data_IF_021209459757
#
_entry.id   IF_021209459757
#
_cell.length_a   1.000
_cell.length_b   1.000
_cell.length_c   1.000
_cell.angle_alpha   90.00
_cell.angle_beta   90.00
_cell.angle_gamma   90.00
#
_symmetry.space_group_name_H-M   'P 1'
#
loop_
_entity.id
_entity.type
_entity.pdbx_description
1 polymer ?
#
# COMPACT_ATOMS: atom_id res chain seq x y z
N UNK A 1 9.22 -6.10 -8.23
CA UNK A 1 10.19 -6.66 -8.70
C UNK A 1 10.09 -7.22 -7.51
N UNK A 2 10.44 -8.98 -7.56
CA UNK A 2 11.16 -9.73 -6.21
C UNK A 2 12.45 -9.74 -6.89
N UNK A 3 13.71 -9.33 -5.47
CA UNK A 3 14.90 -9.66 -6.31
C UNK A 3 15.50 -10.32 -5.41
N UNK A 4 15.89 -12.11 -5.86
CA UNK A 4 16.45 -13.27 -5.12
C UNK A 4 18.08 -13.50 -4.87
N UNK A 5 18.14 -12.48 -5.60
CA UNK A 5 19.95 -12.17 -6.00
C UNK A 5 20.53 -11.46 -4.25
N UNK A 6 21.82 -11.66 -4.40
CA UNK A 6 22.48 -11.36 -3.28
C UNK A 6 23.67 -10.56 -3.57
N UNK A 7 23.47 -10.33 -5.14
CA UNK A 7 24.58 -9.49 -6.01
C UNK A 7 23.66 -8.04 -6.29
N UNK A 8 24.58 -6.64 -5.42
CA UNK A 8 23.93 -5.20 -5.52
C UNK A 8 24.20 -4.53 -7.02
N UNK A 9 24.65 -4.96 -7.98
CA UNK A 9 25.22 -4.32 -9.07
C UNK A 9 24.03 -5.01 -9.92
N UNK A 10 23.03 -5.86 -9.50
CA UNK A 10 22.27 -6.14 -10.53
C UNK A 10 20.72 -5.10 -10.11
N UNK A 11 20.72 -4.33 -9.10
CA UNK A 11 19.96 -3.23 -8.50
C UNK A 11 20.33 -2.35 -9.77
N UNK A 12 21.59 -2.14 -9.48
CA UNK A 12 22.22 -0.67 -10.54
C UNK A 12 21.64 -1.37 -11.90
N UNK A 13 21.93 -2.16 -12.03
CA UNK A 13 21.80 -2.59 -13.89
C UNK A 13 20.31 -2.23 -13.96
N UNK A 14 19.52 -2.81 -13.32
CA UNK A 14 17.96 -2.60 -13.05
C UNK A 14 17.67 -1.17 -13.05
N UNK A 15 18.33 -0.40 -12.29
CA UNK A 15 18.10 1.39 -12.61
C UNK A 15 18.67 1.88 -13.78
N UNK A 16 19.49 1.48 -14.10
CA UNK A 16 20.16 1.89 -15.64
C UNK A 16 19.27 2.15 -16.97
N UNK A 17 18.51 0.43 -16.93
CA UNK A 17 17.54 -0.28 -17.65
C UNK A 17 16.38 1.17 -17.52
N UNK A 18 15.80 1.27 -16.31
CA UNK A 18 14.92 2.16 -15.84
C UNK A 18 15.20 3.74 -16.55
N UNK A 19 16.25 4.18 -16.32
CA UNK A 19 16.96 5.56 -16.59
C UNK A 19 16.92 5.23 -18.05
N UNK A 20 17.30 3.96 -18.88
CA UNK A 20 17.55 4.41 -20.31
C UNK A 20 16.58 4.54 -20.93
N UNK A 21 15.40 3.60 -20.91
CA UNK A 21 13.71 2.96 -21.15
C UNK A 21 12.94 3.80 -20.82
N UNK A 22 12.77 3.67 -19.44
CA UNK A 22 11.81 4.17 -19.03
C UNK A 22 11.63 5.50 -18.41
N UNK A 23 12.14 6.20 -18.04
CA UNK A 23 12.69 7.71 -18.03
C UNK A 23 12.49 8.36 -18.90
N UNK A 24 12.60 8.12 -20.09
CA UNK A 24 12.41 9.41 -21.35
C UNK A 24 10.87 9.61 -21.92
N UNK A 25 10.55 8.09 -21.28
CA UNK A 25 8.76 8.13 -21.91
C UNK A 25 7.71 9.34 -20.88
N UNK A 26 8.77 9.50 -19.31
CA UNK A 26 7.60 10.74 -18.78
C UNK A 26 6.49 9.97 -17.89
N UNK A 27 6.35 8.81 -17.90
CA UNK A 27 5.52 7.74 -17.17
C UNK A 27 5.86 7.16 -16.12
N UNK A 28 7.35 7.63 -15.48
CA UNK A 28 7.21 7.16 -13.89
C UNK A 28 6.81 8.19 -12.83
N UNK A 29 6.31 7.38 -12.17
CA UNK A 29 5.70 8.12 -10.92
C UNK A 29 7.13 9.12 -10.30
N UNK A 30 6.82 10.48 -10.00
CA UNK A 30 7.79 11.41 -9.40
C UNK A 30 8.42 11.15 -8.08
N UNK A 31 9.19 11.63 -7.77
CA UNK A 31 10.09 11.33 -6.60
C UNK A 31 8.89 11.72 -5.16
N UNK A 32 7.98 12.87 -5.47
CA UNK A 32 6.64 12.49 -3.95
C UNK A 32 6.15 11.35 -3.47
N UNK A 33 6.39 10.64 -4.76
CA UNK A 33 5.94 8.87 -4.40
C UNK A 33 6.74 8.12 -4.47
N UNK A 34 7.98 8.60 -4.12
CA UNK A 34 9.26 7.24 -4.01
C UNK A 34 9.82 6.92 -2.61
N UNK A 35 9.69 5.69 -2.43
CA UNK A 35 9.90 5.01 -1.03
C UNK A 35 11.04 6.14 0.40
N UNK A 36 12.16 6.02 -1.06
CA UNK A 36 13.59 6.84 -0.21
C UNK A 36 12.55 8.04 0.25
N UNK A 37 12.28 8.71 -0.20
CA UNK A 37 11.33 10.50 0.26
C UNK A 37 10.52 10.12 1.39
N UNK A 38 9.95 8.66 1.65
CA UNK A 38 8.54 8.52 2.76
C UNK A 38 7.18 8.83 1.71
N UNK A 39 7.56 8.98 0.76
CA UNK A 39 6.50 9.50 0.10
C UNK A 39 5.01 9.36 0.16
N UNK A 40 3.79 9.89 -0.84
CA UNK A 40 2.77 9.72 -0.47
C UNK A 40 2.21 8.04 -0.79
N UNK A 41 1.45 8.07 0.29
CA UNK A 41 0.56 7.17 0.31
C UNK A 41 0.01 6.31 -0.96
N UNK A 42 0.54 5.49 -1.99
CA UNK A 42 -0.39 5.05 -3.35
C UNK A 42 -1.94 4.61 -3.11
N UNK A 43 -2.08 3.97 -1.76
CA UNK A 43 -3.00 3.47 -1.66
C UNK A 43 -4.49 4.34 -1.07
N UNK A 44 -4.25 6.08 -0.97
CA UNK A 44 -4.70 7.07 -0.71
C UNK A 44 -5.33 7.91 -2.23
N UNK A 45 -3.89 7.70 -3.22
CA UNK A 45 -4.38 8.12 -4.31
C UNK A 45 -5.06 7.66 -5.47
N UNK A 46 -6.02 8.72 -5.89
CA UNK A 46 -7.04 8.18 -6.72
C UNK A 46 -6.49 7.42 -8.00
N UNK A 47 -6.83 6.13 -8.53
CA UNK A 47 -6.32 5.81 -9.44
C UNK A 47 -6.39 6.57 -11.24
N UNK A 48 -7.58 6.88 -11.17
CA UNK A 48 -7.39 8.29 -11.99
C UNK A 48 -6.35 9.36 -11.94
N UNK A 49 -5.25 9.53 -11.22
CA UNK A 49 -4.28 9.99 -11.03
C UNK A 49 -2.68 9.46 -11.53
N UNK A 50 -3.07 8.23 -11.23
CA UNK A 50 -1.81 6.99 -11.41
C UNK A 50 -1.84 6.59 -12.83
N UNK A 51 -3.00 7.53 -13.60
CA UNK A 51 -3.69 6.85 -15.33
C UNK A 51 -2.11 7.05 -16.24
N UNK A 52 -1.91 5.96 -16.71
CA UNK A 52 -0.35 6.30 -18.02
C UNK A 52 0.56 6.45 -17.26
N UNK A 53 0.51 6.47 -16.15
CA UNK A 53 1.78 5.83 -15.10
C UNK A 53 2.45 5.00 -14.68
N UNK A 54 3.43 4.57 -14.68
CA UNK A 54 4.30 3.30 -14.12
C UNK A 54 4.54 3.63 -12.91
N UNK A 55 4.62 2.66 -11.93
CA UNK A 55 4.75 2.02 -10.80
C UNK A 55 5.51 1.35 -10.08
N UNK A 56 6.74 1.45 -9.70
CA UNK A 56 8.06 0.33 -9.16
C UNK A 56 7.43 -0.10 -7.71
N UNK A 57 7.42 -1.36 -7.54
CA UNK A 57 6.97 -1.84 -6.57
C UNK A 57 8.04 -2.83 -6.34
N UNK A 58 8.63 -3.22 -4.91
CA UNK A 58 9.68 -3.66 -4.50
C UNK A 58 9.20 -5.04 -3.55
N UNK A 59 9.58 -6.21 -3.05
CA UNK A 59 9.39 -6.92 -2.43
C UNK A 59 10.73 -6.91 -1.28
N UNK A 60 10.40 -6.18 -0.42
CA UNK A 60 11.33 -6.07 0.67
C UNK A 60 11.61 -7.39 1.41
N UNK A 61 11.26 -8.39 0.76
CA UNK A 61 11.94 -9.40 1.61
C UNK A 61 13.70 -9.62 2.07
N UNK A 62 13.88 -8.91 0.83
CA UNK A 62 15.27 -8.67 0.71
C UNK A 62 15.59 -7.28 0.27
N UNK A 63 16.40 -6.41 1.20
CA UNK A 63 16.46 -5.30 1.09
C UNK A 63 17.70 -4.79 0.39
N UNK A 64 18.51 -5.69 -0.67
CA UNK A 64 19.55 -5.59 -1.62
C UNK A 64 19.59 -4.26 -2.25
N UNK A 65 18.29 -3.68 -2.82
CA UNK A 65 18.04 -2.60 -3.18
C UNK A 65 17.99 -1.27 -2.94
N UNK A 66 18.18 -1.58 -1.36
CA UNK A 66 18.41 -0.13 -0.79
C UNK A 66 19.98 -0.17 -0.33
N UNK A 67 20.21 1.59 -0.80
CA UNK A 67 21.72 2.22 -0.72
C UNK A 67 22.02 2.17 -2.48
N UNK A 68 21.26 1.95 -3.47
CA UNK A 68 21.28 1.61 -4.80
C UNK A 68 20.80 2.43 -5.43
N UNK A 69 21.00 2.82 -6.98
CA UNK A 69 20.45 3.62 -8.06
C UNK A 69 18.97 3.10 -7.92
N UNK A 70 18.76 1.70 -7.77
CA UNK A 70 17.00 1.24 -7.63
C UNK A 70 16.55 2.22 -6.93
N UNK A 71 16.80 2.16 -5.92
CA UNK A 71 16.03 3.04 -4.18
C UNK A 71 15.52 3.90 -4.97
N UNK A 72 16.58 4.81 -5.81
CA UNK A 72 15.62 6.24 -6.06
C UNK A 72 14.26 5.98 -7.20
N UNK A 73 14.05 5.16 -7.51
CA UNK A 73 12.78 4.54 -8.83
C UNK A 73 11.65 3.85 -7.70
N UNK A 74 12.12 3.23 -6.72
CA UNK A 74 11.10 2.54 -6.27
C UNK A 74 9.84 3.77 -5.54
N UNK A 75 8.23 3.55 -6.49
CA UNK A 75 7.58 3.88 -5.32
C UNK A 75 6.59 3.13 -4.07
N UNK A 76 7.07 1.62 -4.18
CA UNK A 76 6.32 1.63 -2.77
C UNK A 76 7.52 -0.11 -2.80
N UNK A 77 7.37 -0.49 -1.49
CA UNK A 77 7.90 -1.32 -0.71
C UNK A 77 7.23 -1.97 -0.31
N UNK A 78 7.25 -3.83 -0.65
CA UNK A 78 6.45 -4.52 0.55
C UNK A 78 6.74 -4.19 2.07
N UNK A 79 5.87 -4.66 3.07
CA UNK A 79 6.56 -4.42 4.65
C UNK A 79 7.06 -3.51 4.91
N UNK A 80 6.45 -2.09 4.39
CA UNK A 80 6.84 -0.97 4.65
C UNK A 80 5.13 -0.79 5.37
N UNK A 81 5.22 1.12 5.58
CA UNK A 81 4.11 1.52 6.05
C UNK A 81 2.91 1.28 5.26
N UNK A 82 3.30 1.50 4.19
CA UNK A 82 2.14 1.72 2.98
C UNK A 82 1.67 0.37 2.18
N UNK A 83 2.41 -0.32 2.63
CA UNK A 83 2.26 -1.82 1.95
C UNK A 83 3.09 -2.82 2.66
N UNK A 84 2.02 -4.41 2.42
CA UNK A 84 1.84 -5.32 2.93
C UNK A 84 2.00 -6.51 2.34
N UNK A 85 2.99 -7.41 2.40
CA UNK A 85 2.94 -8.77 1.35
C UNK A 85 2.78 -10.03 2.35
N UNK A 86 1.72 -10.52 2.18
CA UNK A 86 1.26 -11.50 2.72
C UNK A 86 1.50 -12.91 1.83
N UNK A 87 1.16 -14.45 2.96
CA UNK A 87 1.10 -15.64 2.02
C UNK A 87 -0.37 -15.98 2.38
N UNK A 88 -0.99 -16.49 1.32
CA UNK A 88 -2.40 -17.50 1.57
C UNK A 88 -2.55 -17.93 3.34
N UNK A 89 -1.54 -18.41 3.53
CA UNK A 89 -1.87 -18.80 5.07
C UNK A 89 -2.32 -17.55 6.01
N UNK A 90 -0.88 -16.77 6.03
CA UNK A 90 -1.27 -15.00 6.90
C UNK A 90 -2.94 -14.69 6.66
N UNK A 91 -3.10 -15.14 5.80
CA UNK A 91 -4.88 -13.98 5.09
C UNK A 91 -5.60 -15.49 5.84
N UNK A 92 -5.64 -16.77 5.52
CA UNK A 92 -6.88 -17.40 5.90
C UNK A 92 -7.02 -18.10 7.33
N UNK A 93 -5.82 -17.90 8.31
CA UNK A 93 -5.43 -17.88 9.62
C UNK A 93 -5.38 -16.37 10.23
N UNK A 94 -5.72 -15.19 9.62
CA UNK A 94 -5.58 -14.37 10.35
C UNK A 94 -5.80 -13.77 11.90
N UNK A 95 -4.51 -13.42 12.62
CA UNK A 95 -5.34 -13.66 14.00
C UNK A 95 -6.74 -12.12 14.22
N UNK A 96 -6.50 -11.30 13.57
CA UNK A 96 -7.57 -10.44 13.74
C UNK A 96 -7.72 -9.76 11.98
N UNK A 97 -9.17 -10.39 11.69
CA UNK A 97 -9.78 -10.59 10.58
C UNK A 97 -10.42 -9.26 10.29
N UNK A 98 -10.10 -8.15 11.25
CA UNK A 98 -10.90 -6.57 11.44
C UNK A 98 -9.63 -5.98 11.47
N UNK A 99 -8.71 -6.32 11.66
CA UNK A 99 -7.64 -5.26 11.75
C UNK A 99 -6.91 -5.13 10.09
N UNK A 100 -7.02 -6.34 9.80
CA UNK A 100 -6.23 -6.68 8.28
C UNK A 100 -7.70 -6.01 7.11
N UNK A 101 -8.53 -5.86 7.98
CA UNK A 101 -9.53 -5.04 6.74
C UNK A 101 -9.50 -3.97 6.57
N UNK A 102 -10.01 -2.92 7.74
CA UNK A 102 -9.28 -1.60 8.25
C UNK A 102 -7.93 -1.39 7.62
N UNK A 103 -6.79 -2.25 6.89
CA UNK A 103 -6.13 -1.78 7.06
C UNK A 103 -6.08 -2.04 5.48
N UNK A 104 -6.29 -2.57 4.91
CA UNK A 104 -6.98 -2.97 3.47
C UNK A 104 -7.82 -1.74 2.93
N UNK A 105 -8.28 -0.96 3.69
CA UNK A 105 -9.42 -0.14 3.36
C UNK A 105 -8.29 1.29 2.87
N UNK A 106 -7.09 1.41 3.50
CA UNK A 106 -5.95 2.68 3.71
C UNK A 106 -4.99 2.09 2.46
N UNK A 107 -4.42 1.37 3.17
CA UNK A 107 -3.46 0.74 2.62
C UNK A 107 -3.45 -0.27 1.72
N UNK A 108 -1.95 -1.29 1.21
CA UNK A 108 -2.11 -1.85 -0.01
C UNK A 108 -1.31 -3.34 1.10
N UNK A 109 -2.51 -4.28 0.00
CA UNK A 109 -2.09 -5.85 0.46
C UNK A 109 -1.48 -6.53 -0.75
N UNK A 110 -0.30 -7.07 -0.96
CA UNK A 110 -0.04 -7.79 -1.70
C UNK A 110 -0.21 -9.84 -1.23
N UNK A 111 -0.94 -10.41 -1.94
CA UNK A 111 -0.61 -11.53 -1.26
C UNK A 111 -0.40 -12.30 -2.78
N UNK A 112 0.50 -13.64 -1.52
CA UNK A 112 1.47 -14.80 -2.62
C UNK A 112 0.34 -16.21 -2.44
N UNK A 113 0.54 -16.72 -3.08
CA UNK A 113 0.78 -18.74 -2.85
C UNK A 113 1.82 -18.57 -1.92
N UNK A 114 1.56 -20.06 -0.78
CA UNK A 114 2.33 -20.40 0.15
C UNK A 114 3.75 -20.66 -0.65
N UNK A 115 4.71 -20.70 0.31
CA UNK A 115 6.17 -21.10 -0.25
C UNK A 115 5.92 -22.77 -0.57
N UNK A 116 5.18 -23.26 -0.33
CA UNK A 116 5.33 -24.75 -0.53
C UNK A 116 4.37 -25.22 -1.13
N UNK A 117 3.31 -24.52 -1.52
CA UNK A 117 2.50 -24.64 -2.56
C UNK A 117 2.64 -23.83 -3.83
N UNK A 118 3.91 -24.45 -4.51
CA UNK A 118 4.80 -23.81 -5.43
C UNK A 118 3.41 -23.37 -6.92
N UNK A 119 2.67 -24.34 -7.31
CA UNK A 119 1.53 -24.47 -8.68
C UNK A 119 0.01 -24.77 -8.22
N UNK A 120 0.00 -24.42 -6.67
CA UNK A 120 -1.66 -23.85 -6.50
C UNK A 120 -1.95 -22.47 -6.30
N UNK A 121 -3.15 -22.32 -7.32
CA UNK A 121 -3.64 -20.84 -7.00
C UNK A 121 -4.53 -20.87 -5.38
N UNK A 122 -4.19 -19.70 -5.19
CA UNK A 122 -4.64 -19.28 -3.96
C UNK A 122 -5.97 -18.72 -4.30
N UNK A 123 -7.32 -18.80 -3.11
CA UNK A 123 -8.83 -18.77 -3.35
C UNK A 123 -8.71 -17.30 -3.58
N UNK A 124 -8.90 -16.44 -4.77
CA UNK A 124 -8.93 -15.20 -4.58
C UNK A 124 -10.04 -14.78 -4.18
N UNK A 125 -11.49 -15.34 -3.92
CA UNK A 125 -12.60 -15.00 -3.41
C UNK A 125 -12.50 -14.58 -1.79
N UNK A 126 -11.51 -15.27 -1.35
CA UNK A 126 -11.46 -15.53 0.12
C UNK A 126 -10.19 -14.38 0.46
N UNK A 127 -9.92 -13.91 -0.28
CA UNK A 127 -8.64 -12.87 -0.37
C UNK A 127 -9.53 -11.60 -0.78
N UNK A 128 -10.11 -11.33 -1.76
CA UNK A 128 -11.28 -10.44 -2.29
C UNK A 128 -12.17 -9.93 -0.59
N UNK A 129 -12.62 -11.20 -0.10
CA UNK A 129 -13.60 -10.26 1.12
C UNK A 129 -12.70 -9.74 2.23
N UNK A 130 -11.48 -10.16 2.00
CA UNK A 130 -10.45 -9.16 3.37
C UNK A 130 -9.83 -7.85 2.31
N UNK A 131 -10.50 -7.19 1.27
CA UNK A 131 -9.69 -6.26 0.72
C UNK A 131 -8.94 -5.86 0.16
N UNK A 132 -8.04 -7.40 0.25
CA UNK A 132 -6.78 -7.29 -0.48
C UNK A 132 -6.60 -6.59 -2.27
N UNK A 133 -5.74 -6.09 -2.48
CA UNK A 133 -5.70 -5.22 -3.68
C UNK A 133 -4.97 -6.00 -4.79
N UNK A 134 -3.92 -6.81 -4.44
CA UNK A 134 -3.04 -7.95 -5.25
C UNK A 134 -3.08 -9.22 -5.18
N UNK A 135 -3.14 -10.04 -5.77
CA UNK A 135 -3.59 -11.42 -5.53
C UNK A 135 -2.77 -12.62 -6.86
N UNK A 136 -1.24 -12.17 -5.91
CA UNK A 136 -0.54 -13.07 -6.91
C UNK A 136 -0.97 -14.83 -7.45
N UNK A 137 -1.29 -14.94 -8.39
CA UNK A 137 -2.17 -16.68 -8.97
C UNK A 137 -0.84 -17.06 -9.28
N UNK A 138 -1.00 -18.19 -10.23
CA UNK A 138 0.18 -19.00 -10.70
C UNK A 138 -0.53 -19.44 -11.93
N UNK A 139 -0.16 -18.35 -13.06
CA UNK A 139 -0.61 -18.45 -14.45
C UNK A 139 -0.46 -19.70 -15.21
N UNK A 140 0.35 -20.31 -14.82
CA UNK A 140 1.38 -21.42 -15.39
C UNK A 140 -0.23 -22.79 -15.37
N UNK A 141 -0.35 -22.64 -14.11
CA UNK A 141 -1.69 -23.84 -13.57
C UNK A 141 -3.37 -23.20 -13.79
N UNK A 142 -4.13 -23.32 -14.97
CA UNK A 142 -5.36 -23.22 -14.95
C UNK A 142 -5.98 -23.94 -14.48
N UNK A 143 -6.62 -23.34 -12.89
CA UNK A 143 -7.53 -23.91 -12.15
C UNK A 143 -8.93 -22.96 -12.06
N UNK A 144 -9.72 -23.49 -11.43
CA UNK A 144 -10.60 -22.66 -10.61
C UNK A 144 -10.72 -21.70 -10.39
N UNK A 145 -9.95 -21.60 -9.31
CA UNK A 145 -9.68 -20.13 -8.86
C UNK A 145 -8.57 -19.06 -9.94
N UNK A 146 -7.80 -19.69 -10.47
CA UNK A 146 -7.46 -18.73 -11.62
C UNK A 146 -8.68 -18.09 -12.26
N UNK A 147 -9.62 -19.22 -12.86
CA UNK A 147 -10.43 -18.95 -13.73
C UNK A 147 -11.54 -17.75 -13.04
N UNK A 148 -11.98 -17.91 -11.90
CA UNK A 148 -12.82 -17.18 -11.06
C UNK A 148 -11.88 -15.39 -10.89
N UNK A 149 -10.45 -15.92 -10.83
CA UNK A 149 -10.12 -14.59 -10.62
C UNK A 149 -10.14 -13.87 -12.04
N UNK A 150 -9.64 -14.14 -12.99
CA UNK A 150 -9.93 -13.62 -14.48
C UNK A 150 -11.20 -13.03 -14.19
N UNK A 151 -11.88 -13.93 -14.33
CA UNK A 151 -13.93 -13.80 -14.67
C UNK A 151 -14.11 -12.37 -13.73
N UNK A 152 -13.86 -11.96 -12.33
CA UNK A 152 -13.93 -10.80 -12.26
C UNK A 152 -13.42 -9.47 -12.85
N UNK A 153 -12.06 -9.41 -13.48
CA UNK A 153 -11.43 -8.66 -14.55
C UNK A 153 -12.44 -8.79 -15.77
N UNK A 154 -12.52 -9.59 -16.84
CA UNK A 154 -13.42 -9.78 -17.40
C UNK A 154 -14.81 -9.31 -17.91
N UNK A 155 -15.90 -9.96 -16.35
CA UNK A 155 -16.59 -8.95 -17.04
C UNK A 155 -16.56 -7.71 -17.24
N UNK A 156 -15.89 -6.36 -15.73
CA UNK A 156 -15.83 -5.51 -16.39
C UNK A 156 -15.25 -4.86 -17.10
N UNK A 157 -14.03 -5.65 -18.22
CA UNK A 157 -13.61 -4.91 -19.56
C UNK A 157 -12.59 -4.59 -18.84
N UNK A 158 -12.13 -4.35 -17.62
CA UNK A 158 -10.60 -3.55 -17.32
C UNK A 158 -9.97 -4.60 -15.88
N UNK A 159 -9.04 -4.12 -16.22
CA UNK A 159 -7.52 -4.45 -15.66
C UNK A 159 -7.61 -3.98 -13.67
N UNK A 160 -8.32 -3.02 -13.44
CA UNK A 160 -9.02 -2.71 -11.80
C UNK A 160 -10.28 -3.17 -12.04
N UNK A 161 -10.44 -3.71 -10.69
CA UNK A 161 -12.08 -3.57 -9.99
C UNK A 161 -11.91 -3.58 -9.12
N UNK A 162 -13.04 -2.22 -9.34
CA UNK A 162 -13.61 -1.43 -7.72
C UNK A 162 -14.27 -2.17 -6.83
N UNK A 163 -13.32 -2.43 -5.89
CA UNK A 163 -14.19 -2.59 -4.34
C UNK A 163 -15.75 -2.60 -3.98
N UNK A 164 -16.09 -3.44 -3.14
CA UNK A 164 -17.19 -3.47 -2.59
C UNK A 164 -17.86 -2.17 -1.69
N UNK A 165 -18.54 -1.45 -1.44
CA UNK A 165 -18.29 -0.04 -0.90
C UNK A 165 -17.70 -0.56 0.92
N UNK A 166 -18.52 -1.69 1.52
CA UNK A 166 -17.72 -2.04 2.82
C UNK A 166 -16.53 -2.58 2.78
N UNK A 167 -15.70 -2.13 1.77
CA UNK A 167 -14.04 -2.12 1.42
C UNK A 167 -13.32 -1.46 1.11
N UNK A 168 -14.20 -0.08 1.62
CA UNK A 168 -13.67 1.19 0.43
C UNK A 168 -13.18 1.75 1.85
N UNK A 169 -12.07 3.02 1.66
CA UNK A 169 -12.06 4.24 2.93
C UNK A 169 -13.01 5.12 2.64
N UNK A 170 -13.57 5.59 3.75
CA UNK A 170 -14.53 7.02 3.53
C UNK A 170 -14.30 7.70 4.61
N UNK A 171 -14.09 9.11 4.10
CA UNK A 171 -13.56 10.01 4.97
C UNK A 171 -14.79 10.18 5.57
N UNK A 172 -14.50 10.32 6.87
CA UNK A 172 -14.87 11.41 7.69
C UNK A 172 -15.15 12.72 7.90
N UNK A 173 -15.66 13.34 7.88
CA UNK A 173 -15.83 15.15 8.13
C UNK A 173 -16.27 15.14 9.62
N UNK A 174 -14.86 15.39 10.65
CA UNK A 174 -14.87 14.88 12.05
C UNK A 174 -15.32 16.88 11.71
N UNK A 175 -16.50 17.62 12.30
CA UNK A 175 -16.68 18.59 12.44
C UNK A 175 -16.00 19.61 13.57
N UNK A 176 -15.23 20.34 13.96
CA UNK A 176 -14.39 20.69 14.69
C UNK A 176 -15.28 20.95 16.11
N UNK A 177 -15.15 20.34 17.09
CA UNK A 177 -16.28 21.21 18.15
C UNK A 177 -15.97 22.78 18.68
N UNK A 178 -17.18 23.24 18.49
CA UNK A 178 -17.40 24.60 19.24
C UNK A 178 -16.21 24.96 19.94
N UNK A 179 -15.49 25.93 19.51
CA UNK A 179 -14.79 26.53 20.66
C UNK A 179 -15.24 26.81 21.90
N UNK A 180 -14.56 26.48 22.87
CA UNK A 180 -15.37 26.34 24.42
C UNK A 180 -15.33 27.43 24.88
N UNK A 181 -16.18 27.67 25.49
CA UNK A 181 -16.44 29.07 26.55
C UNK A 181 -15.71 29.03 27.05
N UNK A 182 -14.97 30.34 27.31
CA UNK A 182 -13.88 30.98 28.20
C UNK A 182 -13.80 30.27 29.41
N UNK A 183 -15.35 29.75 30.41
CA UNK A 183 -14.94 29.29 31.46
C UNK A 183 -14.52 27.72 31.70
N UNK A 184 -14.63 27.57 30.56
CA UNK A 184 -13.38 25.59 29.71
C UNK A 184 -12.68 25.81 29.21
N UNK A 185 -12.00 26.99 28.41
CA UNK A 185 -10.81 26.89 28.10
C UNK A 185 -9.92 26.56 28.70
N UNK A 186 -9.11 25.66 27.97
CA UNK A 186 -7.43 25.86 28.82
C UNK A 186 -6.23 26.22 28.04
N UNK A 187 -6.51 27.26 28.12
CA UNK A 187 -5.88 28.87 27.91
C UNK A 187 -5.27 29.34 29.03
N UNK A 188 -4.11 29.43 28.90
CA UNK A 188 -3.62 30.22 30.25
C UNK A 188 -4.73 31.14 30.68
N UNK A 189 -4.31 30.91 32.44
CA UNK A 189 -5.37 32.01 32.80
C UNK A 189 -4.66 32.46 34.18
N UNK A 190 -4.36 33.98 33.48
CA UNK A 190 -3.65 34.22 34.97
C UNK A 190 -4.77 34.76 35.92
N UNK A 191 -4.48 34.26 37.66
CA UNK A 191 -5.19 34.84 38.69
C UNK A 191 -4.55 35.67 39.40
N UNK A 192 -4.96 37.10 39.68
CA UNK A 192 -4.25 38.53 40.48
C UNK A 192 -4.81 38.72 41.31
N UNK A 193 -4.05 38.46 42.75
CA UNK A 193 -4.39 39.16 43.81
C UNK A 193 -3.63 39.63 44.56
N UNK A 194 -3.70 40.75 45.70
CA UNK A 194 -2.69 41.75 46.35
C UNK A 194 -1.84 40.68 46.77
N UNK A 195 -1.57 39.28 46.68
CA UNK A 195 -0.53 38.85 47.46
C UNK A 195 0.31 37.59 46.43
N UNK A 196 -0.32 37.43 45.59
CA UNK A 196 0.20 36.30 44.51
C UNK A 196 -0.74 36.76 43.37
N UNK A 197 0.69 36.28 42.51
CA UNK A 197 -0.17 36.37 40.21
C UNK A 197 0.60 34.66 40.36
N UNK A 198 -0.80 33.93 39.42
CA UNK A 198 -0.97 32.77 39.25
C UNK A 198 -1.31 32.51 37.90
N UNK A 199 -0.48 31.79 37.02
CA UNK A 199 -1.27 31.81 35.37
C UNK A 199 -1.11 30.14 35.40
N UNK A 200 -2.68 29.96 35.19
CA UNK A 200 -2.58 28.18 35.25
C UNK A 200 -3.13 27.70 33.86
#
# INVERSE_FOLDING_TARGET
FRIKSNNQPICNEIADNIKTYLQPTGRLLGRDYSYENYGTNLGKVPISDLMGKIIIIVDKTNTMFEGTDLEEYVNLASNSVFMRALRNQDIEFAPNPKELLEYNKRQMTLSMPNLQDKDSNVKAILHAQYGVQMIGMCYQNYDENLKYYENIFAQKGHAFSLKPEKFRYKPQMINCPKKQTKDVSYAPRTHQSDYYKLTL
#
